data_IF_912087872941
#
_entry.id   IF_912087872941
#
_cell.length_a   1.000
_cell.length_b   1.000
_cell.length_c   1.000
_cell.angle_alpha   90.00
_cell.angle_beta   90.00
_cell.angle_gamma   90.00
#
_symmetry.space_group_name_H-M   'P 1'
#
loop_
_entity.id
_entity.type
_entity.pdbx_description
1 polymer ?
#
# COMPACT_ATOMS: atom_id res chain seq x y z
N UNK A 1 -13.61 -67.30 -8.56
CA UNK A 1 -13.29 -66.84 -7.67
C UNK A 1 -12.23 -65.70 -8.10
N UNK A 2 -12.91 -63.93 -8.03
CA UNK A 2 -12.84 -63.31 -7.57
C UNK A 2 -11.33 -62.50 -8.60
N UNK A 3 -10.98 -62.26 -9.82
CA UNK A 3 -10.06 -61.09 -10.84
C UNK A 3 -10.41 -59.97 -9.94
N UNK A 4 -9.61 -59.18 -9.34
CA UNK A 4 -9.77 -57.99 -8.55
C UNK A 4 -9.00 -57.04 -9.41
N UNK A 5 -9.70 -56.53 -10.42
CA UNK A 5 -9.23 -55.16 -11.38
C UNK A 5 -9.01 -54.25 -10.58
N UNK A 6 -7.95 -53.71 -10.25
CA UNK A 6 -7.36 -52.96 -9.25
C UNK A 6 -7.47 -51.56 -10.42
N UNK A 7 -8.69 -50.95 -10.01
CA UNK A 7 -8.90 -49.44 -10.77
C UNK A 7 -7.96 -48.53 -10.44
N UNK A 8 -6.64 -47.92 -11.21
CA UNK A 8 -5.83 -46.90 -11.11
C UNK A 8 -6.58 -46.01 -10.93
N UNK A 9 -7.00 -45.38 -10.11
CA UNK A 9 -7.46 -43.78 -9.80
C UNK A 9 -6.18 -43.24 -10.28
N UNK A 10 -6.04 -42.88 -11.30
CA UNK A 10 -5.20 -41.50 -11.92
C UNK A 10 -5.49 -40.68 -11.18
N UNK A 11 -5.48 -39.41 -10.04
CA UNK A 11 -5.67 -38.08 -9.66
C UNK A 11 -4.70 -37.62 -10.77
N UNK A 12 -5.38 -37.00 -11.73
CA UNK A 12 -4.96 -35.99 -12.14
C UNK A 12 -4.53 -34.80 -11.71
N UNK A 13 -3.44 -34.48 -11.26
CA UNK A 13 -3.34 -33.06 -10.23
C UNK A 13 -4.20 -32.13 -11.17
N UNK A 14 -4.98 -31.28 -11.18
CA UNK A 14 -5.76 -30.52 -11.62
C UNK A 14 -4.51 -29.06 -11.58
N UNK A 15 -4.23 -28.76 -12.54
CA UNK A 15 -3.50 -28.00 -13.07
C UNK A 15 -3.86 -26.42 -12.30
N UNK A 16 -3.14 -25.62 -11.07
CA UNK A 16 -3.20 -24.62 -10.42
C UNK A 16 -3.96 -23.22 -11.55
N UNK A 17 -4.95 -22.52 -10.98
CA UNK A 17 -5.06 -21.37 -11.62
C UNK A 17 -3.86 -20.32 -11.26
N UNK A 18 -3.33 -20.14 -11.48
CA UNK A 18 -2.43 -18.43 -11.64
C UNK A 18 -2.93 -17.23 -11.93
N UNK A 19 -3.21 -16.68 -10.47
CA UNK A 19 -3.23 -15.25 -10.40
C UNK A 19 -1.98 -14.06 -10.23
N UNK A 20 -2.52 -13.18 -10.72
CA UNK A 20 -1.38 -12.05 -10.26
C UNK A 20 -2.02 -10.76 -9.57
N UNK A 21 -1.02 -10.73 -8.29
CA UNK A 21 -1.28 -9.90 -7.34
C UNK A 21 -1.08 -8.11 -7.78
N UNK A 22 -2.33 -7.06 -8.07
CA UNK A 22 -0.92 -6.38 -8.15
C UNK A 22 -1.91 -5.58 -6.93
N UNK A 23 -0.41 -4.65 -6.36
CA UNK A 23 -0.96 -3.70 -4.89
C UNK A 23 -0.61 -2.43 -5.85
N UNK A 24 -1.51 -1.41 -5.28
CA UNK A 24 -0.93 0.10 -5.86
C UNK A 24 -0.73 0.92 -4.16
N UNK A 25 0.26 1.93 -4.27
CA UNK A 25 0.59 2.98 -3.41
C UNK A 25 -0.53 3.98 -3.92
N UNK A 26 -0.59 4.91 -2.47
CA UNK A 26 -1.89 5.84 -2.76
C UNK A 26 -1.24 7.37 -3.65
N UNK A 27 -0.09 7.80 -2.69
CA UNK A 27 0.12 9.26 -2.39
C UNK A 27 0.76 9.53 -3.47
N UNK A 28 0.68 10.03 -4.78
CA UNK A 28 1.58 9.79 -6.40
C UNK A 28 0.93 8.90 -6.99
N UNK A 29 0.43 8.13 -6.73
CA UNK A 29 0.06 6.68 -7.56
C UNK A 29 -1.19 6.43 -8.33
N UNK A 30 -1.92 6.63 -7.19
CA UNK A 30 -3.72 6.40 -7.69
C UNK A 30 -4.30 7.76 -7.10
N UNK A 31 -4.03 9.01 -6.93
CA UNK A 31 -4.36 10.27 -6.35
C UNK A 31 -2.88 10.89 -6.44
N UNK A 32 -3.43 12.37 -6.39
CA UNK A 32 -2.42 13.05 -6.38
C UNK A 32 -1.52 13.29 -4.92
N UNK A 33 -0.44 12.79 -4.85
CA UNK A 33 0.52 13.19 -4.02
C UNK A 33 1.84 14.32 -4.07
N UNK A 34 2.03 14.74 -2.32
CA UNK A 34 2.60 15.68 -2.47
C UNK A 34 2.54 17.64 -2.81
N UNK A 35 3.04 18.34 -2.22
CA UNK A 35 2.79 19.58 -2.94
C UNK A 35 2.58 20.22 -1.27
N UNK A 36 2.57 21.59 -1.54
CA UNK A 36 2.78 22.68 0.09
C UNK A 36 0.88 22.42 0.43
N UNK A 37 0.10 22.05 -0.23
CA UNK A 37 -1.12 21.64 -0.50
C UNK A 37 -1.30 20.61 0.72
N UNK A 38 -0.80 19.37 0.53
CA UNK A 38 -0.35 18.74 0.94
C UNK A 38 0.24 18.51 2.36
N UNK A 39 1.11 19.09 2.60
CA UNK A 39 1.64 19.50 4.03
C UNK A 39 0.82 19.87 4.85
N UNK A 40 -0.31 20.49 4.56
CA UNK A 40 -1.11 21.24 5.55
C UNK A 40 -2.56 20.39 5.56
N UNK A 41 -2.69 18.99 4.92
CA UNK A 41 -3.84 18.18 4.76
C UNK A 41 -4.40 17.63 5.92
N UNK A 42 -5.76 17.15 5.67
CA UNK A 42 -6.35 16.37 6.85
C UNK A 42 -5.50 15.50 7.44
N UNK A 43 -4.49 14.56 6.75
CA UNK A 43 -3.27 13.78 6.93
C UNK A 43 -2.84 14.20 7.49
N UNK A 44 -1.55 15.14 7.64
CA UNK A 44 -0.91 15.80 7.66
C UNK A 44 -1.50 16.54 9.64
N UNK A 45 -2.37 17.37 9.75
CA UNK A 45 -2.93 17.64 11.17
C UNK A 45 -3.77 16.47 11.49
N UNK A 46 -4.00 14.86 10.59
CA UNK A 46 -4.49 14.05 11.71
C UNK A 46 -2.47 13.90 12.96
N UNK A 47 -1.73 13.58 12.13
CA UNK A 47 -0.15 13.21 12.81
C UNK A 47 -0.30 13.99 13.29
N UNK A 48 -0.13 15.61 13.82
CA UNK A 48 -0.06 16.48 14.70
C UNK A 48 -0.73 16.24 15.85
N UNK A 49 -2.38 16.01 15.50
CA UNK A 49 -3.39 15.97 16.47
C UNK A 49 -2.57 14.25 17.34
N UNK A 50 -2.54 13.00 16.88
CA UNK A 50 -2.63 11.64 16.85
C UNK A 50 -1.43 11.50 17.88
N UNK A 51 -0.14 12.31 17.40
CA UNK A 51 1.22 12.42 18.15
C UNK A 51 0.59 13.30 19.52
N UNK A 52 0.19 14.62 19.38
CA UNK A 52 0.41 15.15 20.91
C UNK A 52 -0.67 14.84 21.98
N UNK A 53 -2.21 14.54 21.82
CA UNK A 53 -2.29 13.85 23.13
C UNK A 53 -2.21 12.51 23.56
N UNK A 54 -1.79 11.60 22.79
CA UNK A 54 -1.03 10.52 22.89
C UNK A 54 0.47 10.41 23.61
N UNK A 55 1.03 11.04 23.14
CA UNK A 55 2.65 11.13 23.54
C UNK A 55 3.09 12.27 23.78
N UNK A 56 2.48 13.79 24.06
CA UNK A 56 2.45 14.93 24.20
C UNK A 56 1.67 15.46 25.44
N UNK A 57 0.77 15.10 25.79
CA UNK A 57 0.14 15.45 27.17
C UNK A 57 -1.20 16.19 26.95
N UNK A 58 -1.68 15.83 25.72
CA UNK A 58 -3.16 16.82 25.40
C UNK A 58 -3.09 18.00 24.89
N UNK A 59 -2.02 18.39 23.86
CA UNK A 59 -2.53 19.28 23.05
C UNK A 59 -1.02 18.85 21.43
N UNK A 60 -1.67 19.17 20.48
CA UNK A 60 -1.22 19.31 19.46
C UNK A 60 -0.14 19.49 19.05
N UNK A 61 1.16 18.50 18.32
CA UNK A 61 2.47 18.67 18.30
C UNK A 61 2.40 20.00 17.24
N UNK A 62 3.29 20.48 16.47
CA UNK A 62 3.66 21.36 14.91
C UNK A 62 3.27 20.06 13.81
N UNK A 63 3.16 20.49 12.77
CA UNK A 63 3.04 19.99 11.41
C UNK A 63 3.95 18.63 11.00
N UNK A 64 4.03 17.40 10.76
CA UNK A 64 5.82 16.88 9.93
C UNK A 64 6.80 17.86 9.84
N UNK A 65 5.88 18.67 8.74
CA UNK A 65 6.34 19.44 7.55
C UNK A 65 7.66 21.09 7.96
N UNK A 66 7.15 21.01 9.23
CA UNK A 66 7.09 22.09 10.25
C UNK A 66 8.47 21.76 10.94
N UNK A 67 8.79 20.77 11.20
CA UNK A 67 9.59 20.37 12.25
C UNK A 67 10.61 19.16 12.09
N UNK A 68 10.19 18.51 10.35
CA UNK A 68 10.55 17.24 9.88
C UNK A 68 11.54 17.40 8.53
N UNK A 69 12.52 17.10 8.23
CA UNK A 69 13.24 17.67 7.02
C UNK A 69 12.85 16.69 5.99
N UNK A 70 12.39 16.78 4.91
CA UNK A 70 11.14 16.08 3.26
C UNK A 70 11.89 14.56 3.83
N UNK A 71 13.02 14.64 3.49
CA UNK A 71 13.29 12.75 3.64
C UNK A 71 12.93 11.88 4.64
N UNK A 72 12.16 12.78 5.63
CA UNK A 72 12.01 11.67 7.13
C UNK A 72 10.29 11.48 6.80
N UNK A 73 9.69 12.22 5.71
CA UNK A 73 8.48 11.67 5.30
C UNK A 73 7.60 11.51 4.57
N UNK A 74 8.27 12.19 3.28
CA UNK A 74 8.15 11.96 1.87
C UNK A 74 8.41 10.22 1.57
N UNK A 75 7.53 9.56 0.90
CA UNK A 75 7.94 8.03 1.14
C UNK A 75 8.16 7.04 1.80
N UNK A 76 7.61 7.71 2.83
CA UNK A 76 7.62 7.21 4.56
C UNK A 76 6.45 6.12 5.17
N UNK A 77 6.48 5.60 6.01
CA UNK A 77 5.07 5.05 6.79
C UNK A 77 4.92 6.11 7.01
N UNK A 78 3.18 6.08 7.63
CA UNK A 78 2.56 6.71 9.29
C UNK A 78 3.55 6.57 10.47
N UNK A 79 3.58 5.42 10.47
CA UNK A 79 4.37 4.65 11.40
C UNK A 79 5.39 5.37 11.77
N UNK A 80 6.45 5.37 11.04
CA UNK A 80 7.95 5.94 10.87
C UNK A 80 7.99 7.42 11.05
N UNK A 81 6.79 8.13 10.24
CA UNK A 81 6.66 9.68 10.90
C UNK A 81 6.21 9.95 12.02
N UNK A 82 5.22 8.96 12.40
CA UNK A 82 4.87 9.59 13.92
C UNK A 82 6.07 8.89 14.93
N UNK A 83 6.95 8.44 14.74
CA UNK A 83 8.05 8.03 15.44
C UNK A 83 9.28 8.86 15.72
N UNK A 84 9.10 9.39 14.23
CA UNK A 84 9.77 10.83 13.77
C UNK A 84 9.15 11.97 14.54
N UNK A 85 8.49 12.44 14.23
CA UNK A 85 7.43 13.42 14.35
C UNK A 85 7.74 13.73 16.15
N UNK A 86 7.68 12.15 16.87
CA UNK A 86 7.58 12.25 18.50
C UNK A 86 8.67 12.72 19.21
N UNK A 87 9.98 12.15 18.25
CA UNK A 87 11.10 12.23 18.86
C UNK A 87 11.39 14.05 18.49
N UNK A 88 11.30 14.33 17.31
CA UNK A 88 11.85 15.81 16.90
C UNK A 88 11.13 17.08 17.70
N UNK A 89 9.17 16.43 17.58
CA UNK A 89 8.84 17.96 18.56
C UNK A 89 8.78 17.59 20.42
N UNK A 90 8.24 16.41 20.65
CA UNK A 90 8.60 15.95 22.02
C UNK A 90 9.62 15.40 22.69
N UNK A 91 10.73 15.18 22.13
CA UNK A 91 11.89 14.54 22.37
C UNK A 91 11.67 12.79 23.09
N UNK A 92 10.81 12.47 22.53
CA UNK A 92 10.04 10.99 23.15
C UNK A 92 10.93 10.07 21.73
N UNK A 93 11.74 9.23 23.05
CA UNK A 93 12.42 7.96 21.83
C UNK A 93 11.60 7.05 21.38
N UNK A 94 11.90 6.59 19.97
CA UNK A 94 11.29 5.95 19.29
C UNK A 94 10.71 4.23 19.72
N UNK A 95 11.78 3.71 20.55
CA UNK A 95 11.05 2.55 21.52
C UNK A 95 10.11 2.71 22.12
N UNK A 96 9.80 3.79 22.83
CA UNK A 96 8.81 4.57 23.91
C UNK A 96 7.97 4.40 22.87
N UNK A 97 7.76 5.28 21.88
CA UNK A 97 6.66 5.60 20.64
C UNK A 97 5.88 4.71 20.54
N UNK A 98 6.71 3.15 19.82
CA UNK A 98 6.82 2.12 19.32
C UNK A 98 5.65 1.43 20.06
N UNK A 99 5.67 1.25 21.04
CA UNK A 99 4.71 0.63 21.85
C UNK A 99 3.24 1.11 22.12
N UNK A 100 3.24 2.61 21.25
CA UNK A 100 1.67 3.29 21.80
C UNK A 100 1.12 3.42 20.56
N UNK A 101 2.03 2.92 19.29
CA UNK A 101 1.49 3.01 17.90
C UNK A 101 0.00 2.92 17.55
N UNK A 102 -0.24 1.31 18.16
CA UNK A 102 -1.72 1.22 18.14
C UNK A 102 -2.93 2.18 18.68
N UNK A 103 -2.49 3.03 19.26
CA UNK A 103 -3.43 4.18 19.91
C UNK A 103 -2.82 5.17 19.35
N UNK A 104 -1.83 5.32 18.90
CA UNK A 104 -1.57 6.72 17.95
C UNK A 104 -2.09 6.21 16.39
N UNK A 105 -2.13 5.37 16.26
CA UNK A 105 -2.90 5.34 14.81
C UNK A 105 -4.50 5.17 14.81
N UNK A 106 -5.19 4.78 16.11
CA UNK A 106 -6.47 4.68 16.52
C UNK A 106 -6.92 6.23 16.50
N UNK A 107 -5.93 7.02 17.27
CA UNK A 107 -6.62 8.12 17.24
C UNK A 107 -6.11 9.35 16.06
N UNK A 108 -5.15 9.29 15.73
CA UNK A 108 -5.23 9.33 14.03
C UNK A 108 -6.26 9.21 12.95
N UNK A 109 -6.67 8.20 13.27
CA UNK A 109 -8.04 8.24 12.80
C UNK A 109 -8.99 8.07 13.09
N UNK A 110 -9.33 8.50 14.24
CA UNK A 110 -10.85 9.25 14.59
C UNK A 110 -10.82 10.90 14.53
N UNK A 111 -9.56 11.17 14.12
CA UNK A 111 -9.20 12.81 13.81
C UNK A 111 -9.55 12.82 12.24
N UNK A 112 -8.86 11.95 12.01
CA UNK A 112 -9.26 11.99 9.89
C UNK A 112 -10.98 11.67 9.81
N UNK A 113 -11.33 10.99 10.85
CA UNK A 113 -12.81 10.32 10.35
C UNK A 113 -13.94 11.52 10.58
N UNK A 114 -13.31 12.24 11.58
CA UNK A 114 -14.28 13.49 12.15
C UNK A 114 -14.06 14.96 11.15
N UNK A 115 -13.49 14.74 10.07
CA UNK A 115 -13.21 15.53 8.87
C UNK A 115 -14.53 14.93 7.79
N UNK A 116 -14.93 15.83 7.29
CA UNK A 116 -15.64 16.16 5.92
C UNK A 116 -15.28 15.46 4.83
N UNK A 117 -15.96 14.36 4.03
CA UNK A 117 -15.15 13.69 2.68
C UNK A 117 -14.65 14.97 2.14
N UNK A 118 -15.04 15.89 1.74
CA UNK A 118 -14.53 16.77 1.11
C UNK A 118 -13.41 17.92 1.64
N UNK A 119 -13.51 17.99 3.00
CA UNK A 119 -12.20 18.59 4.20
C UNK A 119 -11.10 16.77 4.39
N UNK A 120 -11.18 15.90 3.89
CA UNK A 120 -10.70 14.58 4.11
C UNK A 120 -9.55 14.46 2.79
N UNK A 121 -10.04 14.49 1.60
CA UNK A 121 -9.76 15.19 0.03
C UNK A 121 -9.25 16.24 -0.37
N UNK A 122 -9.42 17.12 0.32
CA UNK A 122 -8.96 18.69 0.15
C UNK A 122 -7.51 18.37 -0.52
N UNK A 123 -7.31 18.81 -1.58
CA UNK A 123 -6.37 18.58 -2.38
C UNK A 123 -6.06 17.42 -2.95
N UNK A 124 -6.69 16.70 -2.66
CA UNK A 124 -6.28 15.08 -2.85
C UNK A 124 -7.78 14.41 -4.69
N UNK A 125 -6.82 14.53 -5.47
CA UNK A 125 -7.34 14.23 -6.57
C UNK A 125 -7.13 13.01 -7.36
N UNK A 126 -7.98 12.29 -8.00
CA UNK A 126 -7.24 11.14 -8.98
C UNK A 126 -6.91 11.69 -10.06
N UNK A 127 -6.20 10.65 -10.07
CA UNK A 127 -4.78 10.96 -11.77
C UNK A 127 -5.76 10.67 -12.91
N UNK A 128 -4.87 11.02 -13.56
CA UNK A 128 -5.31 10.60 -15.60
C UNK A 128 -5.68 8.80 -15.23
N UNK A 129 -6.23 8.74 -15.82
CA UNK A 129 -5.96 7.33 -16.08
C UNK A 129 -6.42 6.35 -14.85
N UNK A 130 -6.40 6.75 -13.73
CA UNK A 130 -6.53 5.47 -12.98
C UNK A 130 -8.16 5.21 -12.73
N UNK A 131 -8.90 5.78 -12.70
CA UNK A 131 -10.45 5.54 -12.68
C UNK A 131 -11.10 4.54 -14.44
N UNK A 132 -10.47 4.74 -14.85
CA UNK A 132 -10.57 3.70 -16.64
C UNK A 132 -9.94 2.75 -16.49
N UNK A 133 -8.70 2.46 -15.63
CA UNK A 133 -7.97 1.55 -15.45
C UNK A 133 -8.05 1.16 -14.60
N UNK A 134 -8.43 0.92 -13.66
CA UNK A 134 -9.15 -0.02 -12.10
C UNK A 134 -9.94 -0.79 -12.91
N UNK A 135 -11.35 0.01 -13.41
CA UNK A 135 -12.21 -0.43 -14.08
C UNK A 135 -12.17 -1.56 -15.48
N UNK A 136 -11.36 -1.45 -15.41
CA UNK A 136 -10.59 -2.60 -16.47
C UNK A 136 -10.27 -3.50 -16.10
N UNK A 137 -9.18 -3.75 -14.65
CA UNK A 137 -8.76 -4.58 -13.98
C UNK A 137 -9.78 -5.00 -13.42
N UNK A 138 -10.49 -4.40 -13.13
CA UNK A 138 -11.93 -5.18 -12.34
C UNK A 138 -12.72 -6.00 -13.37
N UNK A 139 -12.31 -6.11 -14.43
CA UNK A 139 -13.04 -7.12 -15.24
C UNK A 139 -12.37 -8.63 -15.75
N UNK A 140 -11.19 -8.31 -14.77
CA UNK A 140 -10.15 -9.79 -15.68
C UNK A 140 -9.93 -10.74 -14.40
N UNK A 141 -10.39 -11.54 -14.44
CA UNK A 141 -10.56 -12.81 -13.35
C UNK A 141 -9.03 -13.11 -12.91
N UNK A 142 -8.15 -12.75 -13.77
CA UNK A 142 -6.67 -13.28 -13.35
C UNK A 142 -5.67 -12.60 -12.96
N UNK A 143 -6.56 -11.52 -12.42
CA UNK A 143 -6.02 -10.27 -11.55
C UNK A 143 -6.52 -9.77 -10.18
N UNK A 144 -5.84 -9.66 -8.91
CA UNK A 144 -6.37 -9.34 -8.03
C UNK A 144 -6.28 -8.31 -7.82
N UNK A 145 -6.75 -6.88 -7.52
CA UNK A 145 -6.16 -5.78 -7.07
C UNK A 145 -6.49 -5.57 -5.88
N UNK A 146 -5.27 -5.23 -4.76
CA UNK A 146 -5.04 -4.58 -3.37
C UNK A 146 -4.34 -3.21 -3.22
N UNK A 147 -4.25 -2.84 -2.36
CA UNK A 147 -3.97 -1.58 -1.69
C UNK A 147 -2.26 -2.03 -1.14
N UNK A 148 -0.99 -1.26 -1.44
CA UNK A 148 0.04 -1.26 -0.23
C UNK A 148 0.72 -0.14 0.02
N UNK A 149 0.38 0.68 1.22
CA UNK A 149 0.24 2.21 0.92
C UNK A 149 1.19 2.23 2.57
N UNK A 150 1.97 3.31 2.68
CA UNK A 150 2.37 3.89 4.35
C UNK A 150 1.16 4.10 5.14
N UNK A 151 -0.09 4.67 4.60
CA UNK A 151 -1.37 5.39 5.53
C UNK A 151 -1.72 3.83 6.63
N UNK A 152 -2.27 5.07 7.81
CA UNK A 152 -3.05 3.89 8.40
C UNK A 152 -4.30 3.42 7.67
N UNK A 153 -4.75 2.29 7.44
CA UNK A 153 -5.98 1.31 7.49
C UNK A 153 -7.12 2.21 6.72
N UNK A 154 -7.48 2.56 8.33
CA UNK A 154 -8.94 3.34 8.39
C UNK A 154 -8.63 4.91 7.38
N UNK A 155 -7.29 5.64 7.46
CA UNK A 155 -6.89 6.41 7.00
C UNK A 155 -7.15 5.98 5.00
N UNK A 156 -6.80 5.39 4.54
CA UNK A 156 -6.28 4.73 3.41
C UNK A 156 -8.03 4.35 3.21
N UNK A 157 -8.68 3.95 3.95
CA UNK A 157 -10.29 3.18 3.24
C UNK A 157 -11.11 4.49 3.11
N UNK A 158 -11.07 5.71 4.20
CA UNK A 158 -11.33 6.85 3.75
C UNK A 158 -11.12 7.48 2.88
N UNK A 159 -10.11 7.62 2.49
CA UNK A 159 -9.79 8.37 1.14
C UNK A 159 -10.09 7.62 -0.01
N UNK A 160 -9.71 6.91 -0.27
CA UNK A 160 -10.59 5.64 -1.28
C UNK A 160 -12.14 5.56 -1.44
N UNK A 161 -12.47 5.64 -0.32
CA UNK A 161 -14.15 5.99 -0.85
C UNK A 161 -14.32 7.25 -0.84
N UNK A 162 -14.16 8.31 -0.55
CA UNK A 162 -14.47 9.93 -0.94
C UNK A 162 -13.66 10.00 -2.06
N UNK A 163 -12.84 9.72 -2.90
CA UNK A 163 -12.19 10.00 -4.16
C UNK A 163 -12.95 9.33 -5.11
N UNK A 164 -13.91 8.40 -4.64
CA UNK A 164 -14.40 7.23 -6.03
C UNK A 164 -13.55 6.24 -6.23
N UNK A 165 -12.79 5.53 -5.80
CA UNK A 165 -11.64 4.35 -6.12
C UNK A 165 -12.67 3.29 -6.20
N UNK A 166 -13.35 2.76 -4.96
CA UNK A 166 -14.14 1.90 -4.59
C UNK A 166 -15.34 1.47 -5.45
N UNK A 167 -15.78 2.48 -6.16
CA UNK A 167 -16.78 2.72 -7.23
C UNK A 167 -16.26 1.56 -8.41
N UNK A 168 -15.17 1.48 -8.48
CA UNK A 168 -14.43 0.78 -9.75
C UNK A 168 -14.47 -0.79 -9.55
N UNK A 169 -15.06 -0.68 -8.67
CA UNK A 169 -15.00 -2.67 -8.24
C UNK A 169 -13.85 -3.41 -8.28
N UNK A 170 -12.68 -2.58 -8.53
CA UNK A 170 -11.26 -2.99 -8.69
C UNK A 170 -10.86 -3.88 -7.70
N UNK A 171 -10.78 -3.24 -6.33
CA UNK A 171 -9.95 -3.86 -5.07
C UNK A 171 -10.80 -4.46 -4.65
N UNK A 172 -9.99 -6.01 -4.71
CA UNK A 172 -10.57 -7.30 -3.80
C UNK A 172 -11.26 -7.17 -2.34
N UNK A 173 -12.52 -7.70 -2.01
CA UNK A 173 -12.63 -7.84 -0.67
C UNK A 173 -11.78 -7.75 0.51
N UNK A 174 -11.86 -6.97 1.65
CA UNK A 174 -10.45 -7.86 2.53
C UNK A 174 -10.29 -8.93 3.17
N UNK A 175 -9.41 -9.39 3.37
CA UNK A 175 -8.98 -10.44 4.34
C UNK A 175 -9.62 -10.68 5.62
N UNK A 176 -9.51 -11.91 6.02
CA UNK A 176 -10.30 -11.90 7.59
C UNK A 176 -9.84 -11.19 8.77
N UNK A 177 -8.52 -11.23 8.66
CA UNK A 177 -7.87 -10.37 10.02
C UNK A 177 -8.06 -8.61 9.82
N UNK A 178 -8.34 -8.22 8.88
CA UNK A 178 -8.67 -6.69 8.42
C UNK A 178 -9.72 -6.78 9.37
N UNK A 179 -10.58 -7.41 9.40
CA UNK A 179 -12.26 -7.04 10.00
C UNK A 179 -12.12 -7.33 11.38
N UNK A 180 -10.97 -7.67 11.65
CA UNK A 180 -11.19 -7.74 13.34
C UNK A 180 -10.59 -6.30 13.99
N UNK A 181 -9.71 -5.82 12.80
CA UNK A 181 -9.40 -4.40 13.24
C UNK A 181 -10.90 -3.68 13.24
N UNK A 182 -11.20 -2.44 13.88
CA UNK A 182 -12.46 -1.43 14.12
C UNK A 182 -12.01 -0.18 13.68
N UNK A 183 -12.71 -0.19 11.98
CA UNK A 183 -12.20 1.69 11.90
C UNK A 183 -13.66 2.18 11.81
N UNK A 184 -13.72 3.03 12.53
CA UNK A 184 -14.90 3.40 12.97
C UNK A 184 -15.96 4.14 11.59
N UNK A 185 -17.10 3.86 11.10
CA UNK A 185 -17.62 4.69 9.84
C UNK A 185 -16.73 4.40 8.60
N UNK A 186 -15.68 3.25 8.43
CA UNK A 186 -15.22 2.86 7.19
C UNK A 186 -15.34 1.01 6.92
N UNK A 187 -16.27 0.43 7.91
CA UNK A 187 -16.42 -0.63 7.94
C UNK A 187 -16.65 -1.47 6.58
N UNK A 188 -17.63 -0.41 5.49
CA UNK A 188 -18.14 -0.71 4.46
C UNK A 188 -16.91 -0.43 3.54
N UNK A 189 -15.72 0.01 3.98
CA UNK A 189 -14.54 0.69 3.00
C UNK A 189 -13.48 -0.18 2.31
N UNK A 190 -13.74 -1.22 3.18
CA UNK A 190 -12.35 -2.78 3.85
C UNK A 190 -12.37 -2.85 2.24
N UNK A 191 -10.76 -3.27 1.71
CA UNK A 191 -10.50 -4.12 0.73
C UNK A 191 -8.94 -4.83 1.45
N UNK A 192 -8.53 -5.35 0.05
CA UNK A 192 -7.46 -6.05 0.53
C UNK A 192 -6.13 -4.97 0.14
N UNK A 193 -4.89 -5.41 1.24
CA UNK A 193 -4.30 -4.49 1.16
C UNK A 193 -2.84 -4.87 2.38
N UNK A 194 -1.96 -4.18 2.36
CA UNK A 194 -1.33 -3.62 3.24
C UNK A 194 -1.37 -2.27 3.57
N UNK A 195 -0.84 -2.10 4.91
CA UNK A 195 -1.12 -0.73 5.64
C UNK A 195 -0.11 -0.33 6.05
N UNK A 196 0.15 0.89 6.85
CA UNK A 196 1.10 1.68 7.87
C UNK A 196 1.03 0.79 9.27
N UNK A 197 -0.45 0.81 9.28
CA UNK A 197 -1.09 0.44 10.71
C UNK A 197 -0.80 -1.53 10.62
N UNK A 198 -0.22 -2.06 10.05
CA UNK A 198 0.33 -3.32 9.83
C UNK A 198 1.70 -3.55 10.38
N UNK A 199 2.67 -3.05 10.13
CA UNK A 199 3.77 -2.73 10.46
C UNK A 199 4.96 -1.90 10.31
N UNK A 200 5.67 -1.10 11.82
CA UNK A 200 6.61 -0.29 11.43
C UNK A 200 7.86 -1.40 12.29
N UNK A 201 8.81 -0.78 11.71
CA UNK A 201 10.13 -1.20 12.14
C UNK A 201 10.69 -0.55 13.57
N UNK A 202 10.00 0.45 14.11
CA UNK A 202 10.95 1.37 14.85
C UNK A 202 11.72 1.84 14.32
N UNK A 203 12.38 1.49 13.19
CA UNK A 203 14.43 2.50 13.14
C UNK A 203 13.56 3.77 12.60
N UNK A 204 14.44 4.77 12.96
CA UNK A 204 14.36 6.08 12.88
C UNK A 204 15.73 6.58 12.39
N UNK A 205 16.78 5.99 13.23
CA UNK A 205 17.95 6.04 12.11
C UNK A 205 18.35 6.62 11.35
N UNK A 206 17.98 4.96 10.34
CA UNK A 206 18.42 5.15 9.39
C UNK A 206 17.29 5.37 7.90
N UNK A 207 16.92 6.24 7.69
CA UNK A 207 16.16 6.51 6.37
C UNK A 207 15.93 5.85 5.31
N UNK A 208 17.16 5.36 5.14
CA UNK A 208 17.60 4.54 3.55
C UNK A 208 16.72 3.47 3.71
N UNK A 209 16.24 2.61 5.21
CA UNK A 209 15.68 1.69 4.93
C UNK A 209 14.02 2.06 5.37
N UNK A 210 13.41 2.64 5.02
CA UNK A 210 11.90 3.19 5.44
C UNK A 210 11.18 1.84 3.89
N UNK A 211 11.50 1.88 2.68
CA UNK A 211 11.38 0.70 2.01
C UNK A 211 10.75 -1.12 2.51
N UNK A 212 11.91 -0.74 3.21
CA UNK A 212 11.83 -2.67 3.92
C UNK A 212 10.09 -2.76 4.74
N UNK A 213 10.48 -1.55 5.36
CA UNK A 213 8.27 -1.96 6.17
C UNK A 213 7.31 -1.94 4.99
N UNK A 214 7.71 -0.98 3.98
CA UNK A 214 6.41 -1.61 3.09
C UNK A 214 6.95 -2.69 2.14
N UNK A 215 8.39 -2.99 2.20
CA UNK A 215 8.53 -4.50 1.74
C UNK A 215 7.73 -5.28 2.19
N UNK A 216 7.56 -5.11 4.00
CA UNK A 216 6.39 -6.24 5.23
C UNK A 216 5.30 -6.02 4.50
N UNK A 217 4.72 -4.35 3.83
CA UNK A 217 3.52 -4.47 3.75
C UNK A 217 2.79 -5.88 2.38
N UNK A 218 3.79 -5.55 1.44
CA UNK A 218 3.83 -6.41 0.50
C UNK A 218 3.58 -7.47 0.75
N UNK A 219 4.38 -7.78 1.81
CA UNK A 219 4.39 -9.57 2.19
C UNK A 219 3.08 -9.74 3.15
N UNK A 220 2.31 -9.28 3.63
CA UNK A 220 1.29 -8.74 4.71
C UNK A 220 0.05 -9.22 3.50
N UNK A 221 0.21 -8.15 2.37
CA UNK A 221 -1.01 -8.04 1.07
C UNK A 221 -1.19 -9.39 0.35
N UNK A 222 0.61 -10.29 0.38
CA UNK A 222 0.32 -11.37 -0.38
C UNK A 222 -0.54 -12.52 0.30
N UNK A 223 0.05 -12.12 1.58
CA UNK A 223 -0.31 -13.17 2.71
C UNK A 223 -2.16 -13.31 2.66
N UNK A 224 -2.63 -12.07 2.71
CA UNK A 224 -3.80 -11.73 3.18
C UNK A 224 -4.46 -12.19 1.81
N UNK A 225 -3.91 -11.70 0.44
CA UNK A 225 -4.63 -12.44 -1.16
C UNK A 225 -4.67 -14.01 -0.52
N UNK A 226 -3.53 -14.82 -0.44
CA UNK A 226 -3.76 -15.72 -0.44
C UNK A 226 -4.46 -16.86 0.59
N UNK A 227 -5.16 -16.11 1.83
CA UNK A 227 -5.98 -16.48 2.84
C UNK A 227 -7.57 -16.60 2.12
N UNK A 228 -7.47 -15.40 1.36
CA UNK A 228 -9.15 -15.23 0.40
C UNK A 228 -9.07 -16.09 -1.38
N UNK A 229 -8.20 -16.72 -1.44
CA UNK A 229 -7.79 -17.13 -3.44
C UNK A 229 -9.31 -18.62 -2.83
N UNK A 230 -9.91 -18.55 -3.66
CA UNK A 230 -10.63 -20.33 -4.06
C UNK A 230 -9.46 -21.11 -3.88
N UNK A 231 -9.68 -22.30 -3.47
CA UNK A 231 -9.03 -23.60 -3.68
C UNK A 231 -8.65 -23.69 -5.20
N UNK A 232 -7.67 -24.52 -5.39
CA UNK A 232 -7.00 -24.45 -7.02
C UNK A 232 -6.55 -23.34 -7.17
N UNK A 233 -6.38 -22.12 -6.78
CA UNK A 233 -5.94 -20.82 -7.14
C UNK A 233 -4.72 -20.50 -6.87
N UNK A 234 -3.68 -19.95 -7.10
CA UNK A 234 -2.27 -19.88 -6.64
C UNK A 234 -2.19 -18.33 -6.73
N UNK A 235 -1.11 -17.26 -6.26
CA UNK A 235 -0.67 -16.08 -6.49
C UNK A 235 0.58 -16.67 -7.40
N UNK A 236 0.62 -16.40 -8.60
CA UNK A 236 2.09 -16.88 -9.35
C UNK A 236 3.03 -15.44 -9.35
N UNK A 237 2.13 -14.05 -9.23
CA UNK A 237 3.14 -12.96 -9.90
C UNK A 237 2.27 -12.10 -8.56
N UNK A 238 3.51 -10.82 -8.16
CA UNK A 238 3.01 -10.04 -7.29
C UNK A 238 3.75 -8.82 -7.77
N UNK A 239 2.78 -7.75 -7.91
CA UNK A 239 3.14 -6.88 -8.79
C UNK A 239 3.19 -5.42 -8.53
N UNK A 240 4.26 -4.39 -7.47
CA UNK A 240 3.53 -3.26 -6.92
C UNK A 240 3.77 -2.20 -8.19
N UNK A 241 2.78 -1.08 -7.52
CA UNK A 241 2.20 -0.53 -8.52
C UNK A 241 3.03 1.11 -7.30
N UNK A 242 3.98 1.73 -7.68
CA UNK A 242 4.22 2.78 -6.96
C UNK A 242 5.05 4.15 -7.79
N UNK A 243 4.91 5.35 -7.02
CA UNK A 243 6.09 6.50 -7.70
C UNK A 243 7.25 7.09 -7.23
N UNK A 244 7.56 6.42 -6.08
CA UNK A 244 8.91 6.43 -5.20
C UNK A 244 9.99 5.38 -5.14
N UNK A 245 11.06 5.70 -5.03
CA UNK A 245 12.30 4.80 -4.90
C UNK A 245 11.79 3.99 -3.91
N UNK A 246 10.89 4.55 -2.85
CA UNK A 246 10.77 3.50 -1.68
C UNK A 246 9.53 2.56 -2.46
N UNK A 247 8.90 2.88 -3.50
CA UNK A 247 7.89 1.05 -3.34
C UNK A 247 8.96 0.33 -4.82
N UNK A 248 9.77 1.10 -5.48
CA UNK A 248 11.21 -0.12 -5.87
C UNK A 248 11.51 -0.47 -5.37
N UNK A 249 12.33 0.14 -4.73
CA UNK A 249 13.21 -0.42 -3.30
C UNK A 249 12.68 -1.88 -2.58
N UNK A 250 10.97 -1.48 -2.10
CA UNK A 250 9.99 -2.04 -1.36
C UNK A 250 10.02 -3.51 -2.05
N UNK A 251 9.53 -3.37 -3.61
CA UNK A 251 9.25 -4.44 -4.30
C UNK A 251 10.58 -5.55 -4.24
N UNK A 252 12.00 -5.05 -4.71
CA UNK A 252 13.16 -5.40 -4.91
C UNK A 252 13.17 -6.51 -3.56
N UNK A 253 13.29 -5.76 -2.62
CA UNK A 253 13.32 -6.53 -0.88
C UNK A 253 12.67 -7.72 -1.33
N UNK A 254 11.62 -8.13 -1.37
CA UNK A 254 10.68 -9.00 -1.64
C UNK A 254 10.97 -10.47 -2.23
N UNK A 255 12.12 -10.17 -3.16
CA UNK A 255 12.64 -11.21 -4.46
C UNK A 255 13.18 -12.20 -3.41
N UNK A 256 12.83 -13.70 -4.29
CA UNK A 256 13.00 -14.55 -2.84
C UNK A 256 12.56 -14.54 -1.98
N UNK A 257 11.96 -14.19 -1.36
CA UNK A 257 11.39 -13.87 0.05
C UNK A 257 9.74 -14.47 -0.22
N UNK A 258 8.82 -14.09 -1.15
CA UNK A 258 7.57 -14.00 -1.19
C UNK A 258 7.00 -15.68 -1.87
N UNK A 259 8.43 -15.90 -2.48
CA UNK A 259 7.87 -17.48 -3.33
C UNK A 259 7.13 -17.58 -4.29
N UNK A 260 6.98 -16.18 -4.94
CA UNK A 260 6.49 -16.11 -6.68
C UNK A 260 7.44 -15.05 -7.47
N UNK A 261 7.05 -14.87 -8.28
CA UNK A 261 8.01 -13.43 -9.75
C UNK A 261 7.42 -12.64 -8.60
N UNK A 262 8.44 -11.50 -8.67
CA UNK A 262 7.93 -9.99 -8.38
C UNK A 262 8.40 -9.11 -9.24
N UNK A 263 7.21 -8.23 -9.57
CA UNK A 263 7.25 -7.33 -10.18
C UNK A 263 7.38 -5.73 -9.67
N UNK A 264 7.53 -4.57 -10.68
CA UNK A 264 6.83 -3.82 -10.06
C UNK A 264 6.95 -2.68 -11.30
N UNK A 265 6.31 -1.61 -11.12
CA UNK A 265 5.54 -0.82 -12.05
C UNK A 265 5.95 0.75 -11.67
N UNK A 266 6.90 1.36 -11.72
CA UNK A 266 7.12 2.63 -11.28
C UNK A 266 6.22 3.61 -12.12
N UNK A 267 6.05 4.77 -11.60
CA UNK A 267 5.06 5.41 -12.31
C UNK A 267 5.62 6.77 -12.15
N UNK A 268 6.28 7.62 -12.94
CA UNK A 268 6.27 9.29 -12.58
C UNK A 268 5.83 9.91 -12.53
N UNK A 269 4.66 9.85 -11.52
CA UNK A 269 3.21 10.81 -11.63
C UNK A 269 3.48 11.32 -10.33
N UNK A 270 4.45 11.00 -9.47
CA UNK A 270 4.78 11.90 -8.28
C UNK A 270 5.84 13.12 -8.72
N UNK A 271 6.60 12.92 -7.32
CA UNK A 271 7.83 14.05 -7.60
C UNK A 271 9.04 13.32 -8.35
N UNK A 272 9.33 11.75 -8.45
CA UNK A 272 10.80 11.73 -8.83
C UNK A 272 10.51 11.21 -10.58
N UNK A 273 11.42 11.49 -11.14
CA UNK A 273 11.51 11.44 -12.31
C UNK A 273 11.91 9.77 -12.65
N UNK A 274 11.03 9.26 -13.90
CA UNK A 274 11.03 8.22 -14.83
C UNK A 274 12.26 7.81 -14.90
N UNK A 275 13.75 8.03 -14.78
CA UNK A 275 15.13 7.87 -14.70
C UNK A 275 15.40 7.51 -14.25
N UNK A 276 15.22 8.04 -12.84
CA UNK A 276 15.70 7.71 -11.76
C UNK A 276 14.86 6.49 -11.24
N UNK A 277 13.51 5.94 -11.65
CA UNK A 277 12.92 4.71 -11.17
C UNK A 277 14.01 3.47 -12.12
N UNK A 278 13.95 3.98 -13.19
CA UNK A 278 14.16 2.78 -13.98
C UNK A 278 15.79 2.59 -13.78
N UNK A 279 16.62 3.54 -13.22
CA UNK A 279 18.16 3.06 -12.42
C UNK A 279 17.90 1.90 -11.42
N UNK A 280 17.06 2.86 -10.74
CA UNK A 280 16.35 1.96 -9.20
C UNK A 280 15.71 0.14 -9.29
N UNK A 281 15.53 0.48 -10.85
CA UNK A 281 14.17 -0.82 -10.67
C UNK A 281 15.72 -2.28 -11.23
N UNK A 282 16.46 -1.18 -12.29
CA UNK A 282 17.46 -2.27 -12.83
C UNK A 282 17.04 -2.91 -14.44
N UNK A 283 17.22 -4.65 -14.81
CA UNK A 283 17.30 -5.04 -15.31
C UNK A 283 15.94 -6.13 -14.94
N UNK A 284 15.36 -6.72 -15.88
CA UNK A 284 14.19 -7.85 -15.69
C UNK A 284 15.37 -9.22 -15.24
N UNK A 285 14.98 -9.98 -14.71
CA UNK A 285 15.26 -11.34 -14.15
C UNK A 285 14.18 -12.22 -14.80
N UNK A 286 14.17 -13.16 -15.54
CA UNK A 286 12.62 -13.79 -16.26
C UNK A 286 12.48 -14.89 -15.07
N UNK A 287 11.35 -14.69 -14.18
CA UNK A 287 10.63 -15.59 -13.06
C UNK A 287 10.86 -15.33 -12.00
N UNK A 288 11.65 -14.06 -11.88
CA UNK A 288 12.24 -13.79 -10.19
C UNK A 288 11.82 -12.11 -10.73
N UNK A 289 12.35 -11.61 -11.36
CA UNK A 289 12.02 -9.88 -11.24
C UNK A 289 11.49 -9.15 -12.79
N UNK A 290 10.88 -8.43 -12.73
CA UNK A 290 9.41 -8.11 -14.33
C UNK A 290 9.22 -6.40 -13.60
N UNK A 291 10.44 -5.77 -13.81
CA UNK A 291 11.17 -4.21 -13.70
C UNK A 291 9.60 -3.35 -15.03
N UNK A 292 8.85 -2.43 -14.34
CA UNK A 292 8.46 -1.55 -15.92
C UNK A 292 8.72 -0.18 -15.36
N UNK A 293 8.66 1.02 -15.83
CA UNK A 293 8.43 2.50 -15.64
C UNK A 293 7.95 3.31 -16.60
N UNK A 294 6.42 3.55 -16.38
CA UNK A 294 5.90 4.58 -16.99
C UNK A 294 5.81 5.89 -17.03
N UNK A 295 5.85 6.85 -17.61
CA UNK A 295 5.85 8.05 -17.53
C UNK A 295 4.50 8.82 -17.13
N UNK A 296 3.42 8.08 -17.97
CA UNK A 296 1.86 8.38 -17.65
C UNK A 296 1.73 8.18 -16.49
N UNK A 297 2.33 7.33 -15.65
CA UNK A 297 1.43 6.02 -14.54
C UNK A 297 0.06 5.36 -15.22
N UNK A 298 -0.59 5.21 -14.92
CA UNK A 298 -1.87 4.04 -15.30
C UNK A 298 -2.45 5.51 -16.12
N UNK A 299 -2.46 6.16 -16.72
CA UNK A 299 -2.59 6.53 -18.07
C UNK A 299 -1.93 5.78 -19.11
N UNK A 300 -0.71 5.40 -18.95
CA UNK A 300 0.18 5.23 -19.92
C UNK A 300 -0.34 4.38 -20.86
N UNK A 301 -0.60 4.06 -22.20
CA UNK A 301 -0.89 3.18 -23.10
C UNK A 301 -0.30 1.65 -22.93
N UNK A 302 0.93 1.76 -22.37
CA UNK A 302 1.39 0.28 -22.29
C UNK A 302 1.07 -0.39 -20.99
N UNK A 303 0.45 0.34 -20.03
CA UNK A 303 -0.19 0.21 -18.36
C UNK A 303 -0.38 -1.63 -18.27
N UNK A 304 -1.85 -1.66 -18.69
CA UNK A 304 -2.49 -2.59 -19.08
C UNK A 304 -1.99 -3.44 -20.00
N UNK A 305 -1.18 -3.70 -20.73
CA UNK A 305 -0.24 -4.59 -21.66
C UNK A 305 0.81 -5.42 -20.74
N UNK A 306 1.41 -4.59 -19.86
CA UNK A 306 2.52 -5.44 -18.78
C UNK A 306 1.31 -6.78 -18.28
N UNK A 307 0.32 -6.28 -17.87
CA UNK A 307 -0.33 -7.65 -17.48
C UNK A 307 -1.79 -8.45 -18.26
N UNK A 308 -0.88 -7.90 -19.78
CA UNK A 308 -1.48 -9.23 -20.57
C UNK A 308 -2.86 -8.58 -21.46
N UNK A 309 -3.10 -7.87 -20.94
CA UNK A 309 -4.52 -7.02 -20.96
C UNK A 309 -4.94 -6.29 -22.56
N UNK A 310 -5.35 -6.32 -23.30
CA UNK A 310 -5.39 -5.89 -24.27
C UNK A 310 -6.66 -4.66 -24.76
#
# INVERSE_FOLDING_TARGET
>A
MRGVVAAALLLEAAALRAVTLVTFDVDGTLVRGSGSEAEASGHARAFAHAVGYTLGGGTPTPLPAEVLPPEKYHGSTDGLIILNLAHSALGVPAEVAVERLPEVWQRMHEYFASLSDDEAVAGIGVLPGVISTLRRLAGEDSIICGLVTGNVEGIARKKMRAVGILETGALAPPAPDQLEKVWAGEEGSAFLGGFGSDYCSGIIAEADRNHLDRGEQIAIALRRCRTTLPEGTEVAKVVHVGDAPSDVLAARSCIGKLGCTVGVVGVATGRYSASLLRELAGEPETGVWEPYVLDEGLNDPEFLSIFGIQ
#
